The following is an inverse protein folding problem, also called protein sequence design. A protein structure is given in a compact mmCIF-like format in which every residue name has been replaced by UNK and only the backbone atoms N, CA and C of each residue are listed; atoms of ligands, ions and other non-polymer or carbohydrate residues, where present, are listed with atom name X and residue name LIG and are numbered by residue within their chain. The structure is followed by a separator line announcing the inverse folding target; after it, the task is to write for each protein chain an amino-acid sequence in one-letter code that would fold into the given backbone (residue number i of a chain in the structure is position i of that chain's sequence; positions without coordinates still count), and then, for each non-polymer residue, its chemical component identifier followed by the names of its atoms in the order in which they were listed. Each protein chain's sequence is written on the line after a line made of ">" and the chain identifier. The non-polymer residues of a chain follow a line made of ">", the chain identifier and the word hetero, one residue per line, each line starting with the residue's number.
data_IF_088500352001
#
_entry.id   IF_088500352001
#
_cell.length_a   1.000
_cell.length_b   1.000
_cell.length_c   1.000
_cell.angle_alpha   90.00
_cell.angle_beta   90.00
_cell.angle_gamma   90.00
#
_symmetry.space_group_name_H-M   'P 1'
#
loop_
_entity.id
_entity.type
_entity.pdbx_description
1 polymer ?
#
# COMPACT_ATOMS: atom_id res chain seq x y z
N UNK A 1 -6.90 -9.48 -14.54
CA UNK A 1 -8.40 -9.17 -13.63
C UNK A 1 -7.81 -8.25 -12.75
N UNK A 2 -8.89 -7.25 -12.59
CA UNK A 2 -8.10 -6.18 -11.26
C UNK A 2 -9.05 -6.61 -10.44
N UNK A 3 -8.53 -7.19 -8.97
CA UNK A 3 -9.11 -7.59 -7.91
C UNK A 3 -8.77 -6.87 -6.82
N UNK A 4 -7.80 -5.78 -6.89
CA UNK A 4 -8.03 -5.01 -5.81
C UNK A 4 -7.44 -4.90 -4.79
N UNK A 5 -6.83 -6.83 -4.69
CA UNK A 5 -6.49 -7.53 -3.43
C UNK A 5 -5.35 -6.88 -2.43
N UNK A 6 -4.83 -5.99 -3.05
CA UNK A 6 -3.16 -6.08 -2.33
C UNK A 6 -3.43 -4.07 -2.61
N UNK A 7 -2.71 -3.20 -1.46
CA UNK A 7 -2.32 -2.21 -1.34
C UNK A 7 -1.27 -2.31 -0.35
N UNK A 8 0.11 -2.33 -1.11
CA UNK A 8 1.39 -2.04 -0.25
C UNK A 8 1.95 -0.74 0.17
N UNK A 9 1.80 -0.40 1.22
CA UNK A 9 2.49 0.76 1.96
C UNK A 9 4.02 0.43 1.65
N UNK A 10 4.54 2.18 1.25
CA UNK A 10 6.24 2.36 0.94
C UNK A 10 5.92 3.18 2.43
N UNK A 11 7.25 3.40 2.90
CA UNK A 11 7.84 4.28 3.85
C UNK A 11 9.31 4.50 3.62
N UNK A 12 9.00 6.39 3.41
CA UNK A 12 10.63 6.22 3.80
C UNK A 12 10.78 6.59 5.35
N UNK A 13 12.09 5.87 5.10
CA UNK A 13 12.66 5.27 6.80
C UNK A 13 13.79 6.09 6.86
N UNK A 14 14.27 6.83 7.78
CA UNK A 14 15.75 6.84 8.44
C UNK A 14 15.62 6.18 9.95
N UNK A 15 17.43 5.68 9.76
CA UNK A 15 17.79 5.66 11.35
C UNK A 15 17.76 6.25 12.15
N UNK A 16 16.72 6.03 13.56
CA UNK A 16 16.86 7.18 14.63
C UNK A 16 18.05 7.52 15.49
N UNK A 17 19.07 6.53 15.46
CA UNK A 17 20.57 7.40 15.97
C UNK A 17 20.46 8.35 14.76
N UNK A 18 20.59 8.50 13.73
CA UNK A 18 21.01 9.34 12.52
C UNK A 18 20.35 10.53 12.87
N UNK A 19 18.61 10.16 12.53
CA UNK A 19 18.17 11.29 13.00
C UNK A 19 17.96 12.49 14.06
N UNK A 20 18.03 11.56 15.44
CA UNK A 20 18.25 12.16 16.75
C UNK A 20 19.76 13.14 16.55
N UNK A 21 20.82 12.70 15.92
CA UNK A 21 21.87 13.21 16.09
C UNK A 21 21.66 14.75 15.03
N UNK A 22 20.76 14.85 14.18
CA UNK A 22 20.62 15.80 13.46
C UNK A 22 20.43 17.24 14.18
N UNK A 23 20.98 18.36 13.23
CA UNK A 23 20.25 19.73 14.26
C UNK A 23 18.81 19.60 14.20
N UNK A 24 18.23 20.69 15.00
CA UNK A 24 16.93 21.15 14.39
C UNK A 24 16.39 21.08 12.75
N UNK A 25 17.15 22.02 12.35
CA UNK A 25 17.40 22.83 11.22
C UNK A 25 17.47 21.39 10.08
N UNK A 26 18.25 20.48 10.30
CA UNK A 26 18.56 19.55 9.45
C UNK A 26 16.84 18.29 9.86
N UNK A 27 16.73 18.32 11.08
CA UNK A 27 15.45 17.34 11.20
C UNK A 27 14.40 17.95 10.25
N UNK A 28 14.08 19.32 9.99
CA UNK A 28 13.00 20.05 9.36
C UNK A 28 13.36 19.71 8.05
N UNK A 29 14.38 19.87 7.72
CA UNK A 29 14.31 19.70 6.69
C UNK A 29 14.67 18.18 5.12
N UNK A 30 15.11 17.33 6.38
CA UNK A 30 14.90 15.61 6.14
C UNK A 30 13.37 15.48 5.95
N UNK A 31 12.22 16.19 7.26
CA UNK A 31 10.99 15.67 6.91
C UNK A 31 10.38 16.56 6.21
N UNK A 32 10.88 17.78 5.50
CA UNK A 32 9.50 18.54 4.55
C UNK A 32 10.26 17.84 2.98
N UNK A 33 11.74 17.45 2.99
CA UNK A 33 11.72 16.69 1.74
C UNK A 33 11.19 15.44 1.62
N UNK A 34 11.19 14.53 2.48
CA UNK A 34 10.46 13.33 2.92
C UNK A 34 9.01 13.47 2.18
N UNK A 35 8.37 14.77 2.98
CA UNK A 35 7.11 14.97 2.59
C UNK A 35 6.75 15.01 1.21
N UNK A 36 7.51 16.34 0.88
CA UNK A 36 7.60 16.40 -1.00
C UNK A 36 7.77 15.50 -2.11
N UNK A 37 9.37 14.22 -1.55
CA UNK A 37 9.29 13.29 -1.85
C UNK A 37 7.81 12.08 -2.23
N UNK A 38 7.38 12.34 -1.11
CA UNK A 38 6.14 11.64 -1.17
C UNK A 38 4.54 11.94 -2.31
N UNK A 39 4.93 13.27 -2.19
CA UNK A 39 3.91 14.07 -3.44
C UNK A 39 4.31 13.86 -4.70
N UNK A 40 5.76 14.11 -4.64
CA UNK A 40 6.38 13.74 -6.03
C UNK A 40 6.22 12.49 -6.68
N UNK A 41 6.28 11.02 -5.75
CA UNK A 41 6.16 9.83 -5.90
C UNK A 41 4.76 9.12 -6.60
N UNK A 42 3.98 9.77 -5.70
CA UNK A 42 2.40 9.65 -6.11
C UNK A 42 2.21 10.09 -7.35
N UNK A 43 2.65 11.42 -7.59
CA UNK A 43 2.06 12.41 -9.06
C UNK A 43 2.96 10.62 -10.13
N UNK A 44 4.01 10.74 -9.84
CA UNK A 44 4.66 9.95 -11.05
C UNK A 44 4.23 8.38 -10.84
N UNK A 45 4.28 7.68 -10.17
CA UNK A 45 3.33 6.66 -10.12
C UNK A 45 1.99 6.75 -10.73
N UNK A 46 1.21 7.54 -10.63
CA UNK A 46 0.19 7.55 -11.64
C UNK A 46 0.01 7.76 -13.06
N UNK A 47 1.15 8.34 -13.15
CA UNK A 47 1.57 8.38 -14.58
C UNK A 47 2.36 7.27 -15.33
N UNK A 48 3.32 6.66 -14.76
CA UNK A 48 3.66 5.77 -14.81
C UNK A 48 2.31 4.25 -14.69
N UNK A 49 1.49 4.78 -14.27
CA UNK A 49 0.56 2.94 -13.96
C UNK A 49 -0.31 3.09 -15.10
N UNK A 50 -1.04 4.44 -16.04
CA UNK A 50 -1.42 5.01 -16.66
C UNK A 50 -0.43 4.32 -17.92
N UNK A 51 0.61 4.89 -17.99
CA UNK A 51 1.89 4.22 -19.25
C UNK A 51 1.96 3.10 -19.54
N UNK A 52 1.97 2.19 -18.54
CA UNK A 52 2.20 0.68 -18.17
C UNK A 52 1.06 0.31 -18.76
N UNK A 53 0.07 0.59 -18.14
CA UNK A 53 -1.06 -0.42 -18.83
C UNK A 53 -1.70 0.11 -20.56
N UNK A 54 -0.98 1.16 -20.78
CA UNK A 54 -1.58 1.58 -22.23
C UNK A 54 -0.77 0.46 -23.13
N UNK A 55 0.72 0.35 -22.29
CA UNK A 55 1.90 -0.34 -23.15
C UNK A 55 1.34 -1.82 -23.18
N UNK A 56 0.78 -2.10 -22.13
CA UNK A 56 0.40 -3.93 -22.09
C UNK A 56 -0.32 -4.17 -22.66
N UNK A 57 -1.82 -3.29 -23.05
CA UNK A 57 -2.68 -3.30 -24.04
C UNK A 57 -2.83 -3.13 -25.49
N UNK A 58 -1.67 -3.00 -25.80
CA UNK A 58 -1.10 -2.25 -27.10
C UNK A 58 -0.38 -3.60 -27.28
N UNK A 59 0.13 -4.68 -26.39
CA UNK A 59 0.43 -5.68 -26.36
C UNK A 59 -0.24 -6.91 -26.38
N UNK A 60 -1.63 -6.79 -26.44
CA UNK A 60 -2.72 -7.62 -26.27
C UNK A 60 -3.35 -8.17 -25.01
N UNK A 61 -2.77 -7.54 -23.87
CA UNK A 61 -3.30 -8.19 -22.63
C UNK A 61 -4.56 -7.16 -22.69
N UNK A 62 -5.48 -8.31 -22.08
CA UNK A 62 -6.87 -7.95 -21.32
C UNK A 62 -7.46 -7.40 -20.33
N UNK A 63 -7.90 -6.50 -19.88
CA UNK A 63 -8.09 -6.07 -18.14
C UNK A 63 -9.84 -6.58 -18.24
N UNK A 64 -9.91 -6.77 -16.97
CA UNK A 64 -11.33 -6.86 -16.96
C UNK A 64 -11.71 -6.92 -15.68
N UNK A 65 -13.21 -6.18 -15.19
CA UNK A 65 -13.17 -6.12 -13.88
C UNK A 65 -13.62 -6.97 -12.86
N UNK A 66 -13.67 -6.94 -11.99
CA UNK A 66 -14.28 -7.91 -11.18
C UNK A 66 -15.82 -7.81 -10.54
N UNK A 67 -16.80 -7.83 -11.07
CA UNK A 67 -18.10 -7.49 -10.86
C UNK A 67 -18.53 -7.76 -8.96
N UNK A 68 -17.97 -8.97 -9.12
CA UNK A 68 -18.29 -9.81 -7.26
C UNK A 68 -16.97 -10.36 -6.94
N UNK A 69 -16.51 -8.83 -6.04
CA UNK A 69 -15.84 -8.96 -5.67
C UNK A 69 -15.51 -9.99 -3.94
N UNK A 70 -17.02 -9.98 -3.34
CA UNK A 70 -17.41 -10.78 -2.07
C UNK A 70 -17.25 -11.85 -1.93
N UNK A 71 -17.43 -12.90 -3.63
CA UNK A 71 -17.23 -14.51 -3.77
C UNK A 71 -15.70 -14.52 -3.27
N UNK A 72 -14.77 -13.70 -3.44
CA UNK A 72 -13.19 -14.05 -3.29
C UNK A 72 -12.78 -13.57 -2.17
N UNK A 73 -13.46 -12.44 -1.27
CA UNK A 73 -13.32 -11.88 0.05
C UNK A 73 -13.93 -13.81 1.09
N UNK A 74 -14.79 -14.04 0.59
CA UNK A 74 -15.75 -15.43 1.05
C UNK A 74 -14.50 -16.28 0.92
N UNK A 75 -14.05 -16.40 0.29
CA UNK A 75 -13.21 -17.60 -0.20
C UNK A 75 -11.94 -17.66 0.93
N UNK A 76 -11.86 -16.26 1.08
CA UNK A 76 -10.22 -15.97 2.00
C UNK A 76 -10.59 -16.05 3.68
N UNK A 77 -11.91 -16.14 3.58
CA UNK A 77 -12.23 -16.41 5.15
C UNK A 77 -11.51 -17.31 5.98
N UNK A 78 -11.47 -18.41 5.74
CA UNK A 78 -10.72 -19.65 6.26
C UNK A 78 -9.21 -19.63 6.25
N UNK A 79 -8.94 -18.87 5.69
CA UNK A 79 -7.22 -18.46 5.79
C UNK A 79 -7.23 -17.26 6.85
N UNK A 80 -7.96 -16.07 6.32
CA UNK A 80 -8.00 -14.94 7.47
C UNK A 80 -7.93 -15.93 8.92
N UNK A 81 -9.06 -16.61 9.40
CA UNK A 81 -9.27 -17.62 10.71
C UNK A 81 -8.10 -18.36 10.84
N UNK A 82 -7.75 -18.74 9.91
CA UNK A 82 -6.29 -19.93 10.53
C UNK A 82 -5.15 -18.65 10.98
N UNK A 83 -5.34 -18.15 10.51
CA UNK A 83 -3.79 -16.61 10.60
C UNK A 83 -4.00 -16.00 11.75
N UNK A 84 -5.18 -15.80 12.32
CA UNK A 84 -5.99 -15.19 13.15
C UNK A 84 -5.64 -15.67 14.43
N UNK A 85 -6.09 -17.34 14.69
CA UNK A 85 -5.99 -18.32 15.36
C UNK A 85 -4.62 -18.51 16.29
N UNK A 86 -3.43 -18.47 15.29
CA UNK A 86 -1.97 -18.23 15.01
C UNK A 86 -1.81 -16.97 15.87
N UNK A 87 -2.07 -15.73 15.93
CA UNK A 87 -1.79 -14.96 15.87
C UNK A 87 -3.08 -13.70 16.53
N UNK A 88 -3.18 -14.00 17.47
CA UNK A 88 -4.46 -13.16 18.23
C UNK A 88 -3.86 -11.98 18.78
N UNK A 89 -2.78 -11.63 19.08
CA UNK A 89 -2.56 -10.21 18.89
C UNK A 89 -2.61 -9.49 17.53
N UNK A 90 -3.02 -9.64 16.69
CA UNK A 90 -3.01 -9.33 15.15
C UNK A 90 -4.82 -8.84 15.09
N UNK A 91 -5.52 -9.62 16.40
CA UNK A 91 -7.09 -9.66 15.83
C UNK A 91 -7.56 -7.91 15.85
N UNK A 92 -7.15 -7.23 17.28
CA UNK A 92 -7.24 -5.95 16.91
C UNK A 92 -7.53 -4.86 15.88
N UNK A 93 -5.65 -5.46 15.56
CA UNK A 93 -5.42 -4.31 13.98
C UNK A 93 -6.43 -4.71 12.78
N UNK A 94 -6.79 -6.40 13.15
CA UNK A 94 -7.43 -6.43 11.48
C UNK A 94 -8.79 -6.02 11.82
N UNK A 95 -9.41 -5.42 12.83
CA UNK A 95 -10.70 -5.28 13.24
C UNK A 95 -10.61 -3.56 12.85
N UNK A 96 -9.66 -3.41 13.22
CA UNK A 96 -9.58 -1.53 13.18
C UNK A 96 -9.64 -1.30 11.18
N UNK A 97 -8.47 -2.25 10.66
CA UNK A 97 -8.88 -2.11 9.08
C UNK A 97 -10.10 -2.28 8.59
N UNK A 98 -10.37 -3.08 9.09
CA UNK A 98 -11.94 -4.03 8.45
C UNK A 98 -13.04 -2.66 8.71
N UNK A 99 -13.06 -1.71 9.69
CA UNK A 99 -13.91 -0.99 10.40
C UNK A 99 -13.35 0.16 9.97
N UNK A 100 -12.45 0.87 9.16
CA UNK A 100 -11.84 1.75 8.46
C UNK A 100 -12.80 2.17 7.03
N UNK A 101 -13.26 3.23 6.90
CA UNK A 101 -13.69 3.75 5.12
C UNK A 101 -12.98 4.47 4.56
#
# INVERSE_FOLDING_TARGET
>A
SLSQHLIIPECVCINDKVYNNLSAKNKKAVKDAARESAELQRALWEKRAISSRDKVMKAGVKFNEIPNKQAFMDAMKPVHTKYLSANPDLVPLVNLIKNTK
#
